data_IF_574693822381
#
_entry.id   IF_574693822381
#
_cell.length_a   1.000
_cell.length_b   1.000
_cell.length_c   1.000
_cell.angle_alpha   90.00
_cell.angle_beta   90.00
_cell.angle_gamma   90.00
#
_symmetry.space_group_name_H-M   'P 1'
#
loop_
_entity.id
_entity.type
_entity.pdbx_description
1 polymer ?
#
# COMPACT_ATOMS: atom_id res chain seq x y z
N UNK A 1 15.59 7.47 11.87
CA UNK A 1 14.32 8.18 12.57
C UNK A 1 13.30 6.98 12.70
N UNK A 2 12.27 7.26 13.88
CA UNK A 2 11.31 6.02 14.24
C UNK A 2 10.46 5.96 12.52
N UNK A 3 9.57 5.35 12.89
CA UNK A 3 8.58 4.92 11.61
C UNK A 3 7.40 5.67 12.16
N UNK A 4 6.75 6.15 10.80
CA UNK A 4 5.39 7.18 10.58
C UNK A 4 4.51 6.39 9.81
N UNK A 5 3.49 5.82 10.89
CA UNK A 5 2.38 5.47 10.55
C UNK A 5 1.04 6.38 10.60
N UNK A 6 0.37 6.13 9.36
CA UNK A 6 -0.57 7.47 8.88
C UNK A 6 -1.79 6.52 8.93
N UNK A 7 -2.91 7.03 9.65
CA UNK A 7 -4.20 6.55 9.91
C UNK A 7 -5.64 7.74 9.67
N UNK A 8 -6.75 8.16 8.80
CA UNK A 8 -7.45 9.02 9.67
C UNK A 8 -8.15 8.83 10.40
N UNK A 9 -8.34 7.76 11.11
CA UNK A 9 -9.61 7.39 11.48
C UNK A 9 -8.74 7.42 13.43
N UNK A 10 -9.19 7.96 14.37
CA UNK A 10 -8.67 8.10 15.21
C UNK A 10 -9.09 6.58 16.20
N UNK A 11 -9.79 5.35 16.11
CA UNK A 11 -9.96 4.15 16.36
C UNK A 11 -8.67 3.54 16.50
N UNK A 12 -8.39 3.32 15.14
CA UNK A 12 -7.04 2.92 14.52
C UNK A 12 -5.97 3.67 14.97
N UNK A 13 -5.38 4.72 15.26
CA UNK A 13 -4.55 5.09 15.99
C UNK A 13 -4.37 4.49 17.32
N UNK A 14 -5.44 4.79 17.96
CA UNK A 14 -5.97 4.31 19.47
C UNK A 14 -5.50 2.73 19.53
N UNK A 15 -5.89 1.68 18.92
CA UNK A 15 -5.55 0.73 18.50
C UNK A 15 -4.29 -0.05 18.62
N UNK A 16 -3.31 1.03 17.63
CA UNK A 16 -1.81 0.86 17.15
C UNK A 16 -0.82 1.48 18.51
N UNK A 17 -1.72 2.34 19.08
CA UNK A 17 -0.75 2.98 20.50
C UNK A 17 -0.78 1.87 21.56
N UNK A 18 -2.54 1.05 21.68
CA UNK A 18 -2.45 -0.05 22.46
C UNK A 18 -1.19 -1.06 22.45
N UNK A 19 -1.28 -1.60 21.04
CA UNK A 19 -0.90 -2.78 20.39
C UNK A 19 0.59 -2.51 20.86
N UNK A 20 1.81 -1.07 19.70
CA UNK A 20 3.00 -0.95 19.81
C UNK A 20 3.40 -0.73 21.57
N UNK A 21 2.88 -0.44 22.12
CA UNK A 21 3.26 -0.38 23.96
C UNK A 21 3.68 0.46 24.15
N UNK A 22 3.21 1.80 23.35
CA UNK A 22 4.04 3.20 23.72
C UNK A 22 5.88 3.41 22.89
N UNK A 23 5.85 2.54 22.16
CA UNK A 23 6.80 2.48 21.22
C UNK A 23 7.70 3.72 20.75
N UNK A 24 8.77 4.31 21.71
CA UNK A 24 9.19 5.83 21.40
C UNK A 24 9.70 5.85 20.17
N UNK A 25 9.99 4.78 19.43
CA UNK A 25 10.10 4.41 17.70
C UNK A 25 9.38 5.21 16.98
N UNK A 26 7.95 5.15 17.34
CA UNK A 26 6.93 5.65 16.28
C UNK A 26 5.98 6.66 16.64
N UNK A 27 6.07 7.62 15.44
CA UNK A 27 4.95 8.73 15.61
C UNK A 27 3.77 8.44 14.89
N UNK A 28 2.90 8.65 15.54
CA UNK A 28 1.32 8.12 14.85
C UNK A 28 0.83 9.14 14.25
N UNK A 29 0.49 9.37 12.85
CA UNK A 29 -0.48 10.59 12.27
C UNK A 29 -1.30 10.80 11.92
N UNK A 30 -2.53 11.24 12.81
CA UNK A 30 -3.59 10.66 12.17
C UNK A 30 -4.28 11.54 10.62
N UNK A 31 -3.48 11.15 9.49
CA UNK A 31 -3.75 11.96 8.32
C UNK A 31 -4.27 10.59 7.19
N UNK A 32 -5.46 10.90 6.35
CA UNK A 32 -5.33 10.23 5.12
C UNK A 32 -3.90 10.82 4.06
N UNK A 33 -3.58 9.83 3.55
CA UNK A 33 -2.54 10.66 2.57
C UNK A 33 -3.46 10.58 1.31
N UNK A 34 -3.03 11.28 0.58
CA UNK A 34 -3.57 11.91 -0.91
C UNK A 34 -2.97 12.75 -1.43
N UNK A 35 -4.08 13.90 -2.39
CA UNK A 35 -3.38 14.52 -3.34
C UNK A 35 -3.05 16.21 -2.36
N UNK A 36 -3.58 16.22 -1.40
CA UNK A 36 -3.86 17.04 -0.15
C UNK A 36 -5.45 17.87 -0.36
N UNK A 37 -6.12 17.27 -0.96
CA UNK A 37 -7.64 17.63 -1.45
C UNK A 37 -9.14 16.99 -0.31
N UNK A 38 -9.94 17.27 -0.43
CA UNK A 38 -10.95 16.82 0.73
C UNK A 38 -11.66 15.66 -0.28
N UNK A 39 -11.81 14.56 0.31
CA UNK A 39 -12.17 13.39 -0.59
C UNK A 39 -13.32 12.71 0.11
N UNK A 40 -13.82 12.25 -0.16
CA UNK A 40 -15.27 10.98 -0.14
C UNK A 40 -14.47 9.47 0.63
N UNK A 41 -14.17 9.40 1.98
CA UNK A 41 -13.71 8.08 2.51
C UNK A 41 -15.42 7.05 2.53
N UNK A 42 -15.15 6.06 1.70
CA UNK A 42 -16.28 5.09 1.95
C UNK A 42 -16.04 4.10 2.74
N UNK A 43 -16.58 3.89 3.80
CA UNK A 43 -16.48 3.00 4.87
C UNK A 43 -17.08 1.62 5.02
N UNK A 44 -16.45 0.67 4.83
CA UNK A 44 -17.51 -0.56 4.30
C UNK A 44 -17.64 -1.58 5.58
N UNK A 45 -18.31 -2.27 5.46
CA UNK A 45 -18.60 -3.21 6.16
C UNK A 45 -17.68 -4.11 6.93
N UNK A 46 -16.67 -4.91 6.16
CA UNK A 46 -15.54 -5.12 6.81
C UNK A 46 -14.43 -4.07 6.65
N UNK A 47 -13.52 -3.29 8.00
CA UNK A 47 -13.00 -2.19 7.69
C UNK A 47 -11.67 -2.24 6.97
N UNK A 48 -10.52 -3.44 6.55
CA UNK A 48 -9.08 -3.71 5.80
C UNK A 48 -10.14 -2.86 4.47
N UNK A 49 -11.55 -3.04 4.01
CA UNK A 49 -11.94 -2.90 2.59
C UNK A 49 -12.13 -1.49 2.43
N UNK A 50 -11.99 -0.47 3.50
CA UNK A 50 -12.65 1.39 3.20
C UNK A 50 -11.58 1.89 2.56
N UNK A 51 -12.09 2.55 1.49
CA UNK A 51 -11.94 3.38 -0.15
C UNK A 51 -12.03 4.82 0.42
N UNK A 52 -11.15 5.85 -0.58
CA UNK A 52 -11.34 6.88 -0.88
C UNK A 52 -12.41 6.51 -2.25
N UNK A 53 -12.03 5.25 -3.23
CA UNK A 53 -13.08 5.06 -4.11
C UNK A 53 -14.47 3.78 -3.90
N UNK A 54 -15.69 4.42 -4.54
CA UNK A 54 -16.73 3.32 -4.13
C UNK A 54 -16.41 2.38 -4.57
N UNK A 55 -16.96 1.12 -3.75
CA UNK A 55 -17.20 -0.26 -4.53
C UNK A 55 -17.32 -0.32 -5.94
N UNK A 56 -17.03 -1.24 -6.40
CA UNK A 56 -17.18 -1.26 -8.05
C UNK A 56 -18.28 -2.69 -7.85
N UNK A 57 -20.00 -2.38 -7.34
CA UNK A 57 -20.58 -3.65 -7.06
C UNK A 57 -21.01 -4.63 -7.94
N UNK A 58 -21.07 -4.17 -9.38
CA UNK A 58 -21.27 -5.03 -10.65
C UNK A 58 -20.31 -5.58 -10.66
N UNK A 59 -18.64 -5.07 -11.14
CA UNK A 59 -17.59 -6.16 -11.08
C UNK A 59 -17.28 -6.82 -9.85
N UNK A 60 -17.75 -6.99 -8.51
CA UNK A 60 -17.64 -7.42 -7.23
C UNK A 60 -18.51 -8.95 -7.41
N UNK A 61 -19.77 -8.58 -8.12
CA UNK A 61 -21.13 -9.72 -8.03
C UNK A 61 -20.73 -11.41 -8.05
N UNK A 62 -19.43 -11.33 -9.04
CA UNK A 62 -19.23 -12.50 -9.25
C UNK A 62 -18.52 -13.35 -8.37
N UNK A 63 -18.00 -12.63 -7.22
CA UNK A 63 -16.64 -12.93 -6.29
C UNK A 63 -17.67 -12.93 -4.93
N UNK A 64 -18.24 -13.79 -4.64
CA UNK A 64 -19.14 -13.65 -2.98
C UNK A 64 -18.32 -13.34 -2.13
N UNK A 65 -16.96 -13.49 -1.67
CA UNK A 65 -16.09 -12.55 -0.75
C UNK A 65 -16.28 -10.96 -1.00
N UNK A 66 -16.42 -10.45 -2.30
CA UNK A 66 -16.57 -9.16 -2.85
C UNK A 66 -17.88 -8.91 -2.80
N UNK A 67 -18.73 -9.66 -3.06
CA UNK A 67 -20.57 -9.31 -3.51
C UNK A 67 -21.23 -9.28 -1.98
N UNK A 68 -20.28 -9.42 -1.02
CA UNK A 68 -21.00 -8.95 0.21
C UNK A 68 -20.50 -7.87 0.84
N UNK A 69 -19.73 -7.14 0.06
CA UNK A 69 -19.25 -5.86 1.04
C UNK A 69 -20.30 -4.77 0.14
N UNK A 70 -20.61 -3.97 1.26
CA UNK A 70 -21.07 -2.70 1.05
C UNK A 70 -20.42 -1.63 2.14
N UNK A 71 -21.17 -0.61 1.40
CA UNK A 71 -20.30 1.19 1.81
C UNK A 71 -21.47 0.96 2.86
N UNK A 72 -20.74 1.02 4.19
CA UNK A 72 -22.07 1.14 5.28
C UNK A 72 -22.05 2.70 6.01
N UNK A 73 -21.10 3.85 5.74
CA UNK A 73 -21.39 4.89 5.48
C UNK A 73 -20.34 5.42 4.90
N UNK A 74 -20.35 6.99 4.81
CA UNK A 74 -19.20 7.70 4.20
C UNK A 74 -18.92 8.94 5.26
N UNK A 75 -17.32 9.52 4.92
CA UNK A 75 -16.97 10.77 5.32
C UNK A 75 -16.03 11.37 4.68
N UNK A 76 -16.11 12.78 4.94
CA UNK A 76 -15.63 13.63 4.18
C UNK A 76 -14.11 13.71 4.78
N UNK A 77 -13.09 13.04 4.24
CA UNK A 77 -11.59 13.10 4.73
C UNK A 77 -11.12 14.38 4.32
N UNK A 78 -10.14 15.36 4.95
CA UNK A 78 -8.95 15.62 4.27
C UNK A 78 -7.61 14.88 4.05
N UNK A 79 -7.22 15.23 3.22
CA UNK A 79 -5.97 14.04 2.67
C UNK A 79 -4.68 15.24 2.68
N UNK A 80 -3.57 14.67 2.93
CA UNK A 80 -1.96 15.20 2.98
C UNK A 80 -1.24 14.63 2.02
N UNK A 81 -0.45 15.91 1.05
CA UNK A 81 -0.05 14.77 0.35
C UNK A 81 1.47 14.37 1.40
N UNK A 82 2.22 13.10 0.68
CA UNK A 82 3.26 12.67 1.55
C UNK A 82 4.78 13.52 1.64
N UNK A 83 4.62 14.42 0.81
CA UNK A 83 5.91 15.36 0.92
C UNK A 83 5.61 16.30 1.43
N UNK A 84 4.57 16.80 2.09
CA UNK A 84 4.11 18.13 2.88
C UNK A 84 4.40 17.41 4.61
N UNK A 85 3.97 16.00 4.78
CA UNK A 85 4.16 15.96 6.07
C UNK A 85 4.99 14.81 6.38
N UNK A 86 6.09 14.00 5.55
CA UNK A 86 7.33 13.13 5.79
C UNK A 86 8.36 14.08 5.69
N UNK A 87 9.24 14.46 6.71
CA UNK A 87 10.48 15.70 6.47
C UNK A 87 11.41 14.98 5.58
N UNK A 88 12.14 15.82 5.00
CA UNK A 88 12.95 15.74 3.78
C UNK A 88 14.48 15.04 3.97
N UNK A 89 13.96 13.42 4.40
CA UNK A 89 15.10 12.69 4.82
C UNK A 89 14.97 11.45 3.80
N UNK A 90 16.46 10.42 4.20
CA UNK A 90 16.17 9.01 3.49
C UNK A 90 14.84 8.11 4.20
N UNK A 91 14.21 7.24 3.47
CA UNK A 91 13.13 6.63 3.22
C UNK A 91 13.66 5.16 3.29
N UNK A 92 14.26 4.55 4.10
CA UNK A 92 14.44 3.21 4.10
C UNK A 92 13.56 2.05 3.33
N UNK A 93 11.80 2.59 3.57
CA UNK A 93 11.25 1.67 3.44
C UNK A 93 9.75 2.55 3.56
N UNK A 94 9.18 2.27 2.47
CA UNK A 94 7.78 2.75 2.45
C UNK A 94 6.95 1.73 2.09
N UNK A 95 5.86 1.58 2.83
CA UNK A 95 4.72 0.75 2.89
C UNK A 95 3.66 1.36 2.95
N UNK A 96 2.81 0.90 1.80
CA UNK A 96 1.16 1.19 1.24
C UNK A 96 0.46 0.28 1.56
N UNK A 97 -0.37 0.27 2.14
CA UNK A 97 -1.38 -0.82 2.06
C UNK A 97 -2.59 -0.43 2.54
N UNK A 98 -3.04 0.60 1.18
CA UNK A 98 -4.45 1.05 1.29
C UNK A 98 -4.85 0.46 0.18
N UNK A 99 -6.59 0.88 0.47
CA UNK A 99 -7.37 0.11 -0.70
C UNK A 99 -7.60 0.92 -2.06
N UNK A 100 -6.99 0.43 -3.57
CA UNK A 100 -7.39 1.61 -4.50
C UNK A 100 -6.33 3.01 -4.15
N UNK A 101 -6.31 3.61 -3.26
CA UNK A 101 -5.78 4.53 -3.08
C UNK A 101 -3.78 5.03 -3.26
N UNK A 102 -3.28 3.75 -3.56
CA UNK A 102 -1.75 4.04 -3.52
C UNK A 102 -0.94 4.77 -5.00
N UNK A 103 -1.66 4.55 -5.96
CA UNK A 103 -1.24 5.83 -6.88
C UNK A 103 -1.62 7.01 -6.33
N UNK A 104 -2.72 7.27 -6.20
CA UNK A 104 -3.26 8.69 -5.89
C UNK A 104 -1.81 9.17 -4.60
N UNK A 105 -1.28 8.32 -3.75
CA UNK A 105 -0.57 8.68 -2.78
C UNK A 105 0.68 8.92 -3.58
N UNK A 106 1.27 8.29 -4.38
CA UNK A 106 2.12 8.22 -5.07
C UNK A 106 2.91 9.11 -5.98
N UNK A 107 2.00 9.50 -6.59
CA UNK A 107 1.62 10.79 -7.81
C UNK A 107 2.03 12.09 -7.08
N UNK A 108 1.71 12.15 -5.57
CA UNK A 108 1.79 13.32 -5.09
C UNK A 108 2.78 13.27 -3.73
N UNK A 109 3.71 12.20 -4.15
CA UNK A 109 5.28 11.90 -3.15
C UNK A 109 6.48 11.84 -3.92
N UNK A 110 6.05 12.84 -4.98
CA UNK A 110 7.71 12.70 -5.65
C UNK A 110 8.57 13.13 -5.26
N UNK A 111 8.82 14.04 -4.07
CA UNK A 111 9.89 14.04 -3.43
C UNK A 111 10.51 13.19 -2.46
N UNK A 112 9.27 12.68 -1.85
CA UNK A 112 9.96 11.63 -1.13
C UNK A 112 10.47 9.90 -1.49
N UNK A 113 9.77 9.92 -3.00
CA UNK A 113 10.58 8.79 -3.62
C UNK A 113 11.47 8.94 -4.30
N UNK A 114 12.16 9.95 -4.27
CA UNK A 114 13.68 10.17 -4.64
C UNK A 114 14.69 9.81 -3.88
N UNK A 115 14.09 9.89 -2.19
CA UNK A 115 14.99 9.45 -1.10
C UNK A 115 14.62 8.08 -0.67
N UNK A 116 13.28 7.15 -1.34
CA UNK A 116 12.88 6.18 -0.74
C UNK A 116 13.88 5.08 -1.06
N UNK A 117 14.00 4.22 -0.67
CA UNK A 117 15.12 2.79 -1.09
C UNK A 117 14.04 1.53 -1.53
N UNK A 118 12.72 1.62 -0.98
CA UNK A 118 12.11 0.26 -1.21
C UNK A 118 10.78 0.99 -1.10
N UNK A 119 10.03 0.22 -2.20
CA UNK A 119 8.05 0.43 -1.85
C UNK A 119 7.76 -0.70 -1.36
N UNK A 120 6.68 -1.02 -0.58
CA UNK A 120 5.90 -1.75 -0.29
C UNK A 120 4.22 -1.85 -0.80
N UNK A 121 3.98 -2.26 -1.52
CA UNK A 121 2.58 -1.83 -2.53
C UNK A 121 1.48 -2.70 -2.26
N UNK A 122 0.50 -2.88 -1.54
CA UNK A 122 -0.45 -3.45 -1.86
C UNK A 122 -1.12 -2.77 -3.46
N UNK A 123 -1.14 -3.93 -4.32
CA UNK A 123 -2.17 -3.60 -5.42
C UNK A 123 -3.13 -4.43 -5.96
N UNK A 124 -3.97 -4.04 -6.85
CA UNK A 124 -5.13 -5.05 -7.23
C UNK A 124 -4.83 -5.43 -8.67
N UNK A 125 -5.25 -6.70 -8.80
CA UNK A 125 -5.54 -7.33 -11.04
C UNK A 125 -7.20 -6.93 -11.33
N UNK A 126 -7.91 -6.59 -9.95
CA UNK A 126 -9.48 -6.33 -10.67
C UNK A 126 -9.70 -5.57 -9.84
N UNK A 127 -10.66 -4.76 -10.68
CA UNK A 127 -11.65 -3.52 -10.03
C UNK A 127 -12.06 -3.46 -8.97
N UNK A 128 -11.99 -3.67 -7.90
CA UNK A 128 -12.58 -3.67 -6.70
C UNK A 128 -13.59 -2.43 -5.78
N UNK A 129 -13.04 -1.31 -6.52
CA UNK A 129 -13.43 -0.49 -6.56
C UNK A 129 -13.56 0.24 -7.92
N UNK A 130 -14.06 1.26 -7.68
CA UNK A 130 -14.95 2.06 -9.29
C UNK A 130 -13.24 3.18 -9.72
N UNK A 131 -12.93 3.09 -10.78
CA UNK A 131 -11.75 3.93 -11.03
C UNK A 131 -10.17 3.82 -10.40
N UNK A 132 -10.74 3.31 -9.83
CA UNK A 132 -9.14 2.79 -9.09
C UNK A 132 -8.48 2.16 -10.20
N UNK A 133 -7.28 2.73 -9.88
CA UNK A 133 -5.34 1.61 -10.55
C UNK A 133 -5.12 0.50 -9.82
N UNK A 134 -4.65 -0.65 -11.11
CA UNK A 134 -4.24 -1.41 -10.95
C UNK A 134 -2.70 -1.83 -11.04
N UNK A 135 -1.99 -2.74 -10.67
CA UNK A 135 -0.90 -3.33 -10.48
C UNK A 135 -0.12 -2.80 -11.82
N UNK A 136 -0.79 -2.64 -13.01
CA UNK A 136 0.07 -2.12 -14.16
C UNK A 136 0.55 -0.24 -14.38
N UNK A 137 -0.92 0.60 -13.42
CA UNK A 137 -0.69 1.59 -13.33
C UNK A 137 0.61 1.76 -12.14
N UNK A 138 0.65 1.24 -11.56
CA UNK A 138 1.27 1.70 -10.30
C UNK A 138 2.76 1.19 -10.50
N UNK A 139 3.06 0.14 -11.63
CA UNK A 139 4.23 -0.72 -11.95
C UNK A 139 4.65 0.50 -12.42
N UNK A 140 3.64 0.91 -13.96
CA UNK A 140 4.37 1.82 -14.75
C UNK A 140 4.46 3.10 -13.94
N UNK A 141 4.09 3.72 -13.53
CA UNK A 141 4.16 4.81 -12.29
C UNK A 141 5.57 4.55 -11.55
N UNK A 142 5.65 3.65 -10.69
CA UNK A 142 7.11 3.43 -10.33
C UNK A 142 8.34 3.37 -10.94
N UNK A 143 8.10 2.36 -11.71
CA UNK A 143 9.16 2.58 -13.10
C UNK A 143 10.14 4.06 -13.53
N UNK A 144 8.69 4.35 -14.21
CA UNK A 144 9.34 6.11 -14.65
C UNK A 144 9.90 7.21 -13.64
N UNK A 145 10.14 6.25 -12.13
CA UNK A 145 10.34 6.73 -11.06
C UNK A 145 11.55 6.74 -10.39
N UNK A 146 11.99 5.63 -10.86
CA UNK A 146 13.39 5.45 -10.89
C UNK A 146 13.31 3.87 -9.75
N UNK A 147 12.25 3.18 -10.05
CA UNK A 147 12.15 2.09 -9.26
C UNK A 147 12.16 0.59 -10.41
N UNK A 148 12.05 -0.47 -10.08
CA UNK A 148 11.61 -1.76 -10.71
C UNK A 148 10.89 -2.80 -9.58
N UNK A 149 9.94 -3.49 -10.61
CA UNK A 149 9.18 -4.39 -9.80
C UNK A 149 10.08 -5.39 -9.46
N UNK A 150 10.28 -5.98 -8.50
CA UNK A 150 11.07 -7.37 -7.62
C UNK A 150 10.40 -8.51 -7.46
N UNK A 151 8.85 -8.15 -6.87
CA UNK A 151 8.47 -9.31 -6.42
C UNK A 151 7.01 -9.41 -5.69
N UNK A 152 6.35 -10.59 -5.58
CA UNK A 152 5.19 -10.50 -4.78
C UNK A 152 5.42 -11.22 -3.61
N UNK A 153 4.98 -10.56 -2.42
CA UNK A 153 5.21 -11.33 -1.54
C UNK A 153 4.20 -11.50 -0.64
N UNK A 154 2.93 -11.61 -1.39
CA UNK A 154 1.37 -12.26 -0.80
C UNK A 154 0.65 -12.37 -1.42
N UNK A 155 -0.13 -13.11 -1.88
CA UNK A 155 -1.44 -13.50 -2.97
C UNK A 155 -3.00 -13.14 -2.33
N UNK A 156 -3.81 -12.28 -3.06
CA UNK A 156 -4.87 -12.34 -2.39
C UNK A 156 -6.02 -13.08 -3.77
N UNK A 157 -6.21 -14.22 -3.47
CA UNK A 157 -7.19 -14.81 -4.63
C UNK A 157 -8.37 -15.37 -4.06
N UNK A 158 -9.44 -15.03 -5.23
CA UNK A 158 -10.73 -15.27 -5.04
C UNK A 158 -11.56 -16.19 -6.06
N UNK A 159 -12.43 -17.23 -5.20
CA UNK A 159 -13.02 -17.89 -6.19
C UNK A 159 -14.14 -17.09 -6.79
N UNK A 160 -14.55 -17.34 -7.94
CA UNK A 160 -15.79 -17.23 -8.75
C UNK A 160 -16.85 -18.13 -8.14
N UNK A 161 -18.43 -17.35 -7.90
CA UNK A 161 -19.11 -18.11 -8.00
C UNK A 161 -19.67 -19.51 -8.97
N UNK A 162 -20.15 -20.30 -8.59
CA UNK A 162 -20.21 -21.60 -9.42
C UNK A 162 -21.47 -22.16 -8.71
N UNK A 163 -22.57 -23.27 -9.06
CA UNK A 163 -23.46 -23.80 -9.17
C UNK A 163 -23.04 -24.83 -8.19
N UNK A 164 -22.04 -25.03 -7.76
CA UNK A 164 -21.38 -26.12 -7.15
C UNK A 164 -20.69 -25.72 -5.58
N UNK A 165 -21.03 -24.27 -5.80
CA UNK A 165 -20.47 -23.39 -4.24
C UNK A 165 -19.64 -23.07 -4.35
N UNK A 166 -18.16 -22.71 -2.74
CA UNK A 166 -17.14 -21.91 -3.28
C UNK A 166 -16.24 -22.84 -2.92
N UNK A 167 -15.17 -23.46 -3.88
CA UNK A 167 -14.28 -24.51 -3.71
C UNK A 167 -13.23 -23.80 -4.75
N UNK A 168 -12.68 -22.82 -4.60
CA UNK A 168 -10.86 -22.92 -5.83
C UNK A 168 -10.59 -21.15 -5.44
N UNK A 169 -9.93 -21.14 -5.74
CA UNK A 169 -8.65 -19.86 -5.96
C UNK A 169 -8.30 -19.45 -7.61
N UNK A 170 -9.40 -19.71 -8.24
CA UNK A 170 -9.11 -18.71 -9.35
C UNK A 170 -8.69 -17.80 -10.14
N UNK A 171 -9.23 -16.77 -9.20
CA UNK A 171 -8.78 -15.15 -9.46
C UNK A 171 -7.80 -14.52 -8.50
N UNK A 172 -6.27 -14.21 -9.19
CA UNK A 172 -5.51 -13.49 -8.39
C UNK A 172 -6.41 -11.67 -8.10
N UNK A 173 -7.25 -11.53 -7.26
CA UNK A 173 -7.90 -10.51 -6.78
C UNK A 173 -6.39 -8.87 -6.72
N UNK A 174 -5.71 -9.45 -5.32
CA UNK A 174 -4.90 -8.16 -5.32
C UNK A 174 -3.70 -8.87 -4.76
N UNK A 175 -2.24 -8.07 -4.49
CA UNK A 175 -1.05 -9.26 -4.18
C UNK A 175 -0.17 -7.51 -3.05
N UNK A 176 0.70 -8.15 -2.68
CA UNK A 176 1.81 -7.08 -1.98
C UNK A 176 2.36 -7.21 -2.94
N UNK A 177 2.81 -6.26 -3.82
CA UNK A 177 4.31 -6.10 -4.84
C UNK A 177 5.54 -5.49 -3.94
N UNK A 178 6.64 -5.44 -4.37
CA UNK A 178 8.01 -5.28 -3.82
C UNK A 178 8.60 -4.60 -4.82
N UNK A 179 9.22 -2.95 -5.05
CA UNK A 179 9.86 -2.67 -5.79
C UNK A 179 11.01 -1.79 -5.03
N UNK A 180 11.88 -1.84 -5.62
CA UNK A 180 13.78 -1.63 -5.48
C UNK A 180 13.81 -0.20 -6.28
N UNK A 181 14.41 0.63 -5.75
CA UNK A 181 15.64 1.63 -6.02
C UNK A 181 16.47 1.31 -7.28
N UNK A 182 16.59 1.54 -8.48
CA UNK A 182 17.58 1.23 -9.41
C UNK A 182 19.20 1.61 -9.52
N UNK A 183 19.22 2.98 -8.98
CA UNK A 183 20.13 3.60 -9.11
C UNK A 183 20.53 4.47 -7.67
N UNK A 184 20.49 3.25 -6.42
CA UNK A 184 20.39 3.89 -5.22
C UNK A 184 21.82 4.78 -4.59
N UNK A 185 22.02 5.63 -3.74
CA UNK A 185 23.30 5.99 -3.18
C UNK A 185 23.84 4.53 -2.19
N UNK A 186 25.17 5.10 -1.81
CA UNK A 186 25.50 4.00 -0.64
C UNK A 186 24.99 3.09 0.34
N UNK A 187 24.27 4.66 1.13
CA UNK A 187 23.40 4.15 2.22
C UNK A 187 21.92 3.90 2.08
N UNK A 188 21.19 3.98 0.71
CA UNK A 188 20.46 3.72 -0.09
C UNK A 188 20.81 2.12 -0.16
N UNK A 189 21.51 1.76 -0.80
CA UNK A 189 21.52 0.44 -1.13
C UNK A 189 21.83 -0.70 0.09
N UNK A 190 22.76 -0.25 1.20
CA UNK A 190 22.45 -0.65 2.84
C UNK A 190 21.18 -0.92 3.12
N UNK A 191 20.22 0.25 3.15
CA UNK A 191 18.69 0.09 3.58
C UNK A 191 17.81 -1.08 2.60
N UNK A 192 18.31 -1.06 1.68
CA UNK A 192 17.85 -2.09 0.61
C UNK A 192 18.33 -3.85 1.16
N UNK A 193 19.57 -3.94 0.92
CA UNK A 193 20.27 -5.11 1.69
C UNK A 193 19.90 -5.77 3.03
N UNK A 194 19.61 -4.64 3.86
CA UNK A 194 18.89 -4.91 5.26
C UNK A 194 17.61 -5.74 4.96
N UNK A 195 16.52 -4.70 4.40
CA UNK A 195 15.24 -4.95 4.08
C UNK A 195 15.12 -6.18 3.40
N UNK A 196 15.92 -6.37 2.18
CA UNK A 196 15.93 -7.48 1.40
C UNK A 196 16.15 -9.31 2.47
N UNK A 197 17.10 -8.99 3.30
CA UNK A 197 17.44 -9.93 4.09
C UNK A 197 16.60 -10.55 5.13
N UNK A 198 16.68 -9.38 6.42
CA UNK A 198 15.09 -9.37 7.48
C UNK A 198 14.00 -9.43 7.11
N UNK A 199 13.71 -8.61 6.14
CA UNK A 199 12.31 -9.00 5.97
C UNK A 199 11.30 -9.80 4.86
N UNK A 200 12.43 -9.62 3.64
CA UNK A 200 11.84 -10.60 2.68
C UNK A 200 12.88 -11.90 2.23
N UNK A 201 14.10 -12.01 3.36
CA UNK A 201 14.85 -13.52 2.99
C UNK A 201 15.51 -13.48 2.05
N UNK A 202 15.48 -12.10 0.77
CA UNK A 202 16.63 -12.14 -0.68
C UNK A 202 17.50 -12.22 -0.07
N UNK A 203 18.65 -13.03 0.55
CA UNK A 203 19.85 -13.03 1.18
C UNK A 203 20.88 -13.40 -0.09
N UNK A 204 20.89 -13.86 -1.28
CA UNK A 204 21.67 -13.53 -2.21
C UNK A 204 21.69 -12.06 -2.79
N UNK A 205 20.47 -11.96 -2.75
CA UNK A 205 20.40 -10.30 -3.54
C UNK A 205 20.96 -8.84 -2.37
N UNK A 206 20.66 -9.11 -1.03
CA UNK A 206 21.56 -8.35 -0.25
C UNK A 206 22.94 -8.56 -0.67
N UNK A 207 23.15 -10.04 -0.63
CA UNK A 207 24.33 -9.67 -0.75
C UNK A 207 25.43 -9.42 -2.09
N UNK A 208 24.40 -9.38 -2.89
CA UNK A 208 24.94 -8.62 -4.17
C UNK A 208 25.07 -7.15 -4.05
N UNK A 209 23.87 -7.01 -3.67
CA UNK A 209 23.91 -5.66 -3.64
C UNK A 209 25.16 -4.74 -2.51
N UNK A 210 25.77 -5.53 -1.56
CA UNK A 210 26.58 -4.86 -0.93
C UNK A 210 27.82 -4.86 -1.53
N UNK A 211 28.00 -6.00 -2.58
CA UNK A 211 29.27 -6.35 -3.03
C UNK A 211 29.39 -5.45 -4.50
N UNK A 212 29.05 -4.43 -4.61
CA UNK A 212 29.04 -3.62 -5.86
C UNK A 212 28.99 -1.94 -5.60
#
# INVERSE_FOLDING_TARGET
MGGLPFDPLQERLTEREVAEGGSAHLTLLPYALGDGGTHTLHINNHDATSSLYPLNTAGNAPFPLLAQLQTVRTETVATKRLDDVVPHQPVDFLKLDVQGGGLLILEHAREVLKQTALVHCKVEFSPIYQGQPLFGDIAAFLDRHGFYFLDFTFFGHYASETRLGFNSKDRLMWADALFLRRDPSADVKSSQALSLALIYQKFALADHLLSL
#
